data_IF_609545132027
#
_entry.id   IF_609545132027
#
_cell.length_a   1.000
_cell.length_b   1.000
_cell.length_c   1.000
_cell.angle_alpha   90.00
_cell.angle_beta   90.00
_cell.angle_gamma   90.00
#
_symmetry.space_group_name_H-M   'P 1'
#
loop_
_entity.id
_entity.type
_entity.pdbx_description
1 polymer ?
#
# COMPACT_ATOMS: atom_id res chain seq x y z
N UNK A 1 24.59 -25.88 77.27
CA UNK A 1 25.65 -25.17 77.10
C UNK A 1 25.82 -25.03 75.67
N UNK A 2 26.28 -23.84 75.02
CA UNK A 2 26.66 -23.69 73.43
C UNK A 2 25.78 -24.40 72.11
N UNK A 3 25.23 -22.97 72.31
CA UNK A 3 24.66 -22.27 70.80
C UNK A 3 25.38 -22.77 69.62
N UNK A 4 24.69 -23.12 68.60
CA UNK A 4 25.30 -22.32 67.26
C UNK A 4 23.84 -21.90 66.50
N UNK A 5 24.78 -21.06 65.62
CA UNK A 5 23.60 -19.83 65.10
C UNK A 5 23.68 -20.60 63.48
N UNK A 6 22.14 -20.61 63.07
CA UNK A 6 22.66 -21.18 61.62
C UNK A 6 21.71 -19.53 60.96
N UNK A 7 22.41 -18.87 60.07
CA UNK A 7 22.02 -17.81 59.43
C UNK A 7 21.61 -18.24 57.88
N UNK A 8 20.56 -17.48 57.94
CA UNK A 8 19.52 -17.16 56.75
C UNK A 8 20.55 -16.54 55.43
N UNK A 9 20.22 -17.73 54.10
CA UNK A 9 20.63 -16.66 52.86
C UNK A 9 19.48 -17.15 51.85
N UNK A 10 18.69 -16.28 51.98
CA UNK A 10 17.53 -16.36 50.80
C UNK A 10 18.28 -15.22 49.40
N UNK A 11 18.48 -16.26 48.51
CA UNK A 11 18.64 -15.46 47.39
C UNK A 11 17.44 -15.14 46.15
N UNK A 12 16.67 -13.55 46.57
CA UNK A 12 15.94 -13.63 45.62
C UNK A 12 16.45 -12.87 44.03
N UNK A 13 16.02 -13.81 43.55
CA UNK A 13 16.68 -13.94 41.92
C UNK A 13 15.40 -12.78 41.52
N UNK A 14 15.38 -11.67 41.20
CA UNK A 14 14.95 -10.72 40.49
C UNK A 14 14.95 -10.57 39.09
N UNK A 15 14.24 -11.75 38.40
CA UNK A 15 14.34 -11.81 37.08
C UNK A 15 13.24 -10.67 35.96
N UNK A 16 14.36 -9.63 35.87
CA UNK A 16 13.45 -8.50 35.13
C UNK A 16 13.15 -8.94 33.78
N UNK A 17 11.99 -9.49 33.64
CA UNK A 17 11.27 -9.34 32.49
C UNK A 17 11.08 -7.99 31.84
N UNK A 18 12.14 -7.59 31.25
CA UNK A 18 12.21 -6.93 29.91
C UNK A 18 11.47 -7.42 28.57
N UNK A 19 10.19 -7.21 28.42
CA UNK A 19 9.39 -7.80 27.31
C UNK A 19 10.29 -6.73 26.26
N UNK A 20 11.03 -7.46 25.12
CA UNK A 20 11.28 -6.63 23.99
C UNK A 20 10.51 -5.67 23.07
N UNK A 21 9.79 -4.69 23.09
CA UNK A 21 9.42 -3.80 22.25
C UNK A 21 9.79 -4.41 20.86
N UNK A 22 8.89 -5.50 20.40
CA UNK A 22 9.01 -5.56 18.86
C UNK A 22 8.90 -4.66 18.12
N UNK A 23 9.10 -3.71 17.69
CA UNK A 23 9.72 -2.33 16.97
C UNK A 23 9.32 -3.66 15.76
N UNK A 24 7.91 -3.56 15.12
CA UNK A 24 7.44 -4.46 13.76
C UNK A 24 7.79 -3.83 12.88
N UNK A 25 9.18 -4.61 12.38
CA UNK A 25 9.60 -3.74 10.79
C UNK A 25 8.82 -4.96 9.70
N UNK A 26 7.67 -4.22 9.54
CA UNK A 26 7.14 -4.84 8.79
C UNK A 26 7.68 -5.00 7.12
N UNK A 27 8.38 -5.95 6.78
CA UNK A 27 9.31 -6.68 5.34
C UNK A 27 8.11 -6.84 4.80
N UNK A 28 6.97 -7.78 5.41
CA UNK A 28 6.09 -8.27 4.18
C UNK A 28 5.25 -7.25 3.62
N UNK A 29 4.60 -7.84 2.42
CA UNK A 29 3.88 -7.19 1.36
C UNK A 29 2.80 -6.49 1.96
N UNK A 30 1.97 -5.39 1.80
CA UNK A 30 1.04 -4.71 2.38
C UNK A 30 -0.48 -5.22 2.37
N UNK A 31 -0.38 -5.80 1.15
CA UNK A 31 -1.48 -6.64 0.23
C UNK A 31 -0.74 -7.72 0.05
N UNK A 32 -1.76 -9.45 0.09
CA UNK A 32 -1.24 -10.32 -0.54
C UNK A 32 -1.10 -10.20 -2.10
N UNK A 33 -0.24 -10.63 -2.41
CA UNK A 33 0.00 -10.82 -4.12
C UNK A 33 -1.19 -11.41 -4.98
N UNK A 34 -1.29 -11.08 -6.11
CA UNK A 34 -1.95 -12.03 -6.63
C UNK A 34 -1.04 -13.63 -6.68
N UNK A 35 -1.84 -14.55 -6.81
CA UNK A 35 -1.49 -15.43 -6.69
C UNK A 35 -2.59 -16.87 -7.56
N UNK A 36 -3.35 -16.65 -8.42
CA UNK A 36 -3.70 -17.11 -8.78
C UNK A 36 -3.33 -16.85 -10.61
N UNK A 37 -3.56 -17.62 -11.64
CA UNK A 37 -2.88 -17.41 -12.86
C UNK A 37 -4.21 -17.45 -14.18
N UNK A 38 -5.25 -17.88 -13.51
CA UNK A 38 -6.35 -17.65 -14.41
C UNK A 38 -6.75 -16.24 -14.23
N UNK A 39 -7.07 -15.90 -12.94
CA UNK A 39 -7.13 -14.16 -12.53
C UNK A 39 -6.27 -13.35 -13.28
N UNK A 40 -4.94 -13.69 -13.08
CA UNK A 40 -4.24 -12.58 -13.42
C UNK A 40 -4.10 -12.23 -14.93
N UNK A 41 -4.52 -13.77 -15.47
CA UNK A 41 -4.53 -13.82 -17.19
C UNK A 41 -5.42 -12.85 -17.49
N UNK A 42 -7.07 -13.51 -17.48
CA UNK A 42 -8.16 -12.82 -17.17
C UNK A 42 -8.45 -11.17 -16.74
N UNK A 43 -8.00 -10.93 -15.71
CA UNK A 43 -8.05 -9.45 -15.40
C UNK A 43 -6.66 -9.00 -15.15
N UNK A 44 -5.31 -8.86 -15.74
CA UNK A 44 -4.65 -8.31 -16.73
C UNK A 44 -4.75 -7.93 -17.49
N UNK A 45 -5.77 -8.16 -18.84
CA UNK A 45 -5.96 -7.93 -20.17
C UNK A 45 -5.86 -6.53 -20.03
N UNK A 46 -6.66 -5.35 -19.76
CA UNK A 46 -7.07 -3.90 -19.84
C UNK A 46 -6.25 -3.20 -19.03
N UNK A 47 -5.40 -3.80 -17.29
CA UNK A 47 -5.31 -2.85 -16.27
C UNK A 47 -4.26 -3.49 -15.65
N UNK A 48 -3.99 -3.35 -14.50
CA UNK A 48 -2.99 -4.02 -13.46
C UNK A 48 -3.89 -5.17 -13.43
N UNK A 49 -3.48 -6.35 -12.39
CA UNK A 49 -4.42 -7.18 -12.07
C UNK A 49 -4.52 -6.49 -10.70
N UNK A 50 -5.29 -6.38 -9.98
CA UNK A 50 -5.64 -5.46 -8.44
C UNK A 50 -5.55 -6.81 -7.83
N UNK A 51 -4.86 -6.65 -6.98
CA UNK A 51 -5.03 -7.41 -5.51
C UNK A 51 -6.02 -7.83 -4.89
N UNK A 52 -7.09 -8.95 -4.97
CA UNK A 52 -8.03 -9.19 -3.91
C UNK A 52 -8.13 -8.53 -2.60
N UNK A 53 -7.03 -8.33 -2.04
CA UNK A 53 -7.15 -7.56 -0.67
C UNK A 53 -7.59 -6.17 -0.50
N UNK A 54 -7.37 -5.37 -1.81
CA UNK A 54 -7.77 -4.01 -1.88
C UNK A 54 -9.25 -3.61 -2.09
N UNK A 55 -10.47 -4.44 -2.19
CA UNK A 55 -11.80 -4.12 -2.17
C UNK A 55 -12.37 -5.67 -1.49
N UNK A 56 -13.36 -4.83 -0.68
CA UNK A 56 -14.43 -6.19 0.17
C UNK A 56 -15.17 -6.83 -0.70
N UNK A 57 -15.64 -7.96 -0.33
CA UNK A 57 -16.39 -9.11 -1.22
C UNK A 57 -17.61 -9.08 -1.62
N UNK A 58 -17.66 -8.30 -1.23
CA UNK A 58 -19.30 -7.48 -1.81
C UNK A 58 -19.18 -6.65 -3.39
N UNK A 59 -17.95 -5.56 -3.18
CA UNK A 59 -17.83 -5.23 -4.53
C UNK A 59 -17.03 -5.65 -5.19
N UNK A 60 -16.51 -6.91 -4.91
CA UNK A 60 -15.97 -7.95 -6.28
C UNK A 60 -16.90 -8.93 -6.71
N UNK A 61 -18.13 -8.62 -5.78
CA UNK A 61 -19.05 -9.67 -6.48
C UNK A 61 -20.05 -9.00 -7.58
N UNK A 62 -20.13 -7.15 -7.01
CA UNK A 62 -20.90 -6.82 -8.10
C UNK A 62 -20.77 -6.17 -9.17
N UNK A 63 -18.97 -6.26 -9.11
CA UNK A 63 -18.26 -5.97 -10.47
C UNK A 63 -18.00 -7.33 -11.26
N UNK A 64 -17.80 -8.41 -11.17
CA UNK A 64 -18.19 -9.66 -11.65
C UNK A 64 -19.08 -9.82 -12.57
N UNK A 65 -20.51 -9.44 -11.25
CA UNK A 65 -21.59 -10.13 -11.76
C UNK A 65 -22.20 -8.69 -13.07
N UNK A 66 -21.52 -8.13 -13.71
CA UNK A 66 -21.88 -6.99 -14.36
C UNK A 66 -20.48 -6.38 -15.12
N UNK A 67 -19.95 -7.61 -15.87
CA UNK A 67 -18.43 -7.46 -16.59
C UNK A 67 -18.63 -7.17 -18.48
N UNK A 68 -20.11 -6.98 -18.58
CA UNK A 68 -20.72 -6.56 -19.86
C UNK A 68 -20.69 -5.13 -19.83
N UNK A 69 -20.91 -4.60 -18.48
CA UNK A 69 -20.55 -3.20 -18.49
C UNK A 69 -19.58 -2.94 -17.25
N UNK A 70 -18.11 -2.82 -17.81
CA UNK A 70 -16.71 -2.77 -17.38
C UNK A 70 -16.59 -1.55 -17.43
N UNK A 71 -17.03 -0.13 -16.79
CA UNK A 71 -16.78 1.14 -17.33
C UNK A 71 -16.42 1.37 -18.41
N UNK A 72 -17.40 0.80 -19.50
CA UNK A 72 -17.67 1.49 -20.40
C UNK A 72 -16.76 0.18 -21.62
N UNK A 73 -16.37 -0.58 -21.15
CA UNK A 73 -15.73 -1.71 -21.06
C UNK A 73 -16.17 -3.11 -21.62
N UNK A 74 -16.42 -3.85 -22.60
CA UNK A 74 -17.22 -5.37 -22.70
C UNK A 74 -16.03 -6.32 -21.81
N UNK A 75 -15.86 -6.51 -20.66
CA UNK A 75 -14.95 -7.90 -20.05
C UNK A 75 -15.77 -9.27 -19.71
N UNK A 76 -17.07 -9.21 -20.35
CA UNK A 76 -17.71 -10.42 -19.87
C UNK A 76 -16.78 -11.91 -20.70
N UNK A 77 -17.04 -12.70 -19.45
CA UNK A 77 -16.76 -14.58 -19.76
C UNK A 77 -17.28 -15.22 -19.53
N UNK A 78 -17.78 -16.07 -19.74
CA UNK A 78 -18.33 -17.30 -19.47
C UNK A 78 -18.76 -17.60 -18.14
N UNK A 79 -20.06 -18.09 -18.10
CA UNK A 79 -20.64 -18.15 -16.12
C UNK A 79 -20.01 -18.93 -15.59
N UNK A 80 -19.26 -20.16 -15.93
CA UNK A 80 -18.01 -20.94 -15.65
C UNK A 80 -16.56 -20.41 -14.85
N UNK A 81 -16.31 -19.56 -15.58
CA UNK A 81 -15.20 -18.58 -15.57
C UNK A 81 -15.36 -17.46 -14.72
N UNK A 82 -16.75 -17.06 -14.61
CA UNK A 82 -17.16 -15.94 -14.06
C UNK A 82 -17.37 -16.39 -12.39
N UNK A 83 -17.88 -17.57 -12.36
CA UNK A 83 -17.97 -18.31 -11.10
C UNK A 83 -16.33 -18.29 -10.49
N UNK A 84 -15.46 -19.07 -11.09
CA UNK A 84 -14.11 -18.87 -10.51
C UNK A 84 -13.65 -17.81 -10.15
N UNK A 85 -13.95 -17.11 -10.77
CA UNK A 85 -13.24 -15.31 -10.80
C UNK A 85 -13.76 -15.10 -9.26
N UNK A 86 -14.58 -15.12 -9.20
CA UNK A 86 -15.76 -14.54 -8.15
C UNK A 86 -15.22 -15.33 -6.71
N UNK A 87 -15.11 -16.62 -6.72
CA UNK A 87 -14.72 -17.47 -5.70
C UNK A 87 -13.12 -17.07 -4.99
N UNK A 88 -12.78 -16.77 -6.41
CA UNK A 88 -11.02 -16.27 -5.93
C UNK A 88 -11.09 -14.57 -5.11
N UNK A 89 -11.53 -13.76 -5.95
CA UNK A 89 -11.49 -12.42 -5.52
C UNK A 89 -12.39 -12.87 -4.24
N UNK A 90 -13.34 -13.26 -3.83
CA UNK A 90 -13.95 -13.29 -2.48
C UNK A 90 -13.41 -13.87 -1.59
N UNK A 91 -12.69 -14.66 -1.75
CA UNK A 91 -12.12 -15.63 -0.36
C UNK A 91 -10.94 -14.25 0.02
N UNK A 92 -9.98 -14.22 -1.21
CA UNK A 92 -9.48 -13.42 -0.82
C UNK A 92 -9.48 -11.88 -0.57
N UNK A 93 -10.49 -11.24 -0.37
CA UNK A 93 -11.11 -9.99 -0.50
C UNK A 93 -10.76 -9.35 1.28
N UNK A 94 -10.63 -7.97 1.00
CA UNK A 94 -9.88 -7.60 2.29
C UNK A 94 -10.32 -7.18 3.60
N UNK A 95 -11.70 -7.93 3.74
CA UNK A 95 -12.36 -8.55 4.79
C UNK A 95 -11.49 -9.86 5.49
N UNK A 96 -10.92 -10.50 4.62
CA UNK A 96 -10.62 -11.77 5.24
C UNK A 96 -8.31 -11.62 5.24
N UNK A 97 -8.32 -10.70 4.99
CA UNK A 97 -7.04 -10.33 4.70
C UNK A 97 -6.23 -9.73 6.32
N UNK A 98 -5.04 -10.13 6.32
CA UNK A 98 -4.58 -9.52 8.37
C UNK A 98 -3.66 -8.42 7.51
N UNK A 99 -3.29 -8.36 6.08
CA UNK A 99 -2.55 -7.65 5.59
C UNK A 99 -2.90 -5.90 5.68
N UNK A 100 -1.56 -5.03 6.18
CA UNK A 100 -1.93 -4.23 6.95
C UNK A 100 -2.94 -2.81 6.01
N UNK A 101 -2.61 -3.02 4.70
CA UNK A 101 -3.12 -2.45 3.99
C UNK A 101 -4.89 -2.91 3.57
N UNK A 102 -4.82 -4.07 3.67
CA UNK A 102 -6.34 -4.24 3.65
C UNK A 102 -7.13 -3.81 4.92
N UNK A 103 -6.44 -4.42 6.21
CA UNK A 103 -7.17 -3.53 7.09
C UNK A 103 -7.70 -2.36 7.38
N UNK A 104 -6.74 -1.49 6.85
CA UNK A 104 -7.27 -0.15 6.86
C UNK A 104 -8.13 0.31 5.77
N UNK A 105 -7.96 -0.28 4.94
CA UNK A 105 -9.54 -0.42 3.63
C UNK A 105 -10.70 -0.51 4.36
N UNK A 106 -10.77 -1.64 5.10
CA UNK A 106 -12.07 -2.43 5.68
C UNK A 106 -12.61 -1.07 6.54
N UNK A 107 -11.79 -0.59 7.37
CA UNK A 107 -11.78 0.23 8.74
C UNK A 107 -12.57 1.54 8.10
N UNK A 108 -11.91 2.01 6.79
CA UNK A 108 -11.96 3.17 6.05
C UNK A 108 -13.55 3.48 5.39
N UNK A 109 -14.34 1.77 5.25
CA UNK A 109 -15.71 1.92 4.84
C UNK A 109 -16.42 1.24 5.75
N UNK A 110 -17.98 2.10 6.09
CA UNK A 110 -19.42 1.80 6.04
C UNK A 110 -19.45 0.49 5.74
N UNK A 111 -19.94 0.05 6.41
CA UNK A 111 -20.69 -1.23 6.29
C UNK A 111 -21.52 -1.39 5.29
N UNK A 112 -22.41 -0.32 4.69
CA UNK A 112 -23.18 -0.67 3.83
C UNK A 112 -22.30 -0.11 2.40
N UNK A 113 -21.48 0.56 2.61
CA UNK A 113 -20.97 1.03 1.24
C UNK A 113 -20.19 0.10 0.37
N UNK A 114 -20.66 0.01 -1.01
CA UNK A 114 -20.07 -1.13 -1.93
C UNK A 114 -19.27 -0.28 -3.28
N UNK A 115 -18.49 -0.09 -3.02
CA UNK A 115 -17.25 1.11 -3.99
C UNK A 115 -17.07 0.24 -4.80
N UNK A 116 -17.14 0.72 -6.16
CA UNK A 116 -16.76 -0.24 -7.07
C UNK A 116 -15.21 0.06 -8.05
N UNK A 117 -14.60 1.16 -7.61
CA UNK A 117 -13.39 1.53 -7.53
C UNK A 117 -12.41 1.36 -6.03
N UNK A 118 -11.57 1.05 -6.40
CA UNK A 118 -10.66 0.84 -5.76
C UNK A 118 -10.24 2.83 -5.03
N UNK A 119 -9.87 2.92 -6.26
CA UNK A 119 -9.39 4.98 -5.86
C UNK A 119 -10.04 5.49 -5.28
N UNK A 120 -11.61 5.41 -4.73
CA UNK A 120 -12.66 6.12 -4.44
C UNK A 120 -12.58 5.23 -3.04
N UNK A 121 -12.19 4.40 -2.59
CA UNK A 121 -11.85 4.05 -0.93
C UNK A 121 -11.15 5.05 -0.31
N UNK A 122 -12.15 5.42 1.02
CA UNK A 122 -11.24 6.68 1.80
C UNK A 122 -10.25 6.17 2.01
N UNK A 123 -9.63 5.47 2.33
CA UNK A 123 -8.31 5.07 2.92
C UNK A 123 -7.39 5.25 1.91
N UNK A 124 -7.75 5.45 0.49
CA UNK A 124 -6.89 5.22 -0.66
C UNK A 124 -6.34 6.93 -0.89
N UNK A 125 -7.75 7.45 -0.79
CA UNK A 125 -8.44 8.67 -1.07
C UNK A 125 -7.31 9.68 -0.72
N UNK A 126 -7.36 9.69 0.44
CA UNK A 126 -6.47 10.14 2.07
C UNK A 126 -4.76 9.88 1.56
N UNK A 127 -4.68 8.83 1.21
CA UNK A 127 -3.09 8.52 0.82
C UNK A 127 -2.76 8.72 -0.31
N UNK A 128 -3.37 9.55 -1.61
CA UNK A 128 -3.16 9.96 -2.33
C UNK A 128 -3.44 11.60 -3.15
N UNK A 129 -4.16 12.52 -1.58
CA UNK A 129 -4.43 13.53 -1.53
C UNK A 129 -3.14 15.08 -1.80
N UNK A 130 -2.11 14.23 -1.45
CA UNK A 130 -1.21 15.04 -1.93
C UNK A 130 -0.75 15.42 -3.65
N UNK A 131 -1.23 14.29 -4.31
CA UNK A 131 -1.00 13.94 -6.09
C UNK A 131 -2.14 15.58 -6.62
N UNK A 132 -0.56 15.97 -7.33
CA UNK A 132 -1.85 17.07 -8.36
C UNK A 132 -1.86 16.59 -9.39
N UNK A 133 -3.03 17.34 -10.26
CA UNK A 133 -3.13 16.80 -11.72
C UNK A 133 -2.56 16.48 -12.64
N UNK A 134 -1.02 17.75 -12.78
CA UNK A 134 -0.18 17.41 -13.04
C UNK A 134 1.05 16.14 -12.88
N UNK A 135 0.82 15.57 -12.14
CA UNK A 135 1.77 14.02 -11.94
C UNK A 135 0.48 12.98 -12.11
N UNK A 136 -0.73 13.43 -12.28
CA UNK A 136 -1.24 11.80 -12.85
C UNK A 136 -2.30 12.20 -13.89
N UNK A 137 -3.59 13.10 -13.61
CA UNK A 137 -4.48 13.00 -14.88
C UNK A 137 -3.96 14.01 -16.05
N UNK A 138 -2.92 15.16 -15.93
CA UNK A 138 -2.38 15.53 -17.02
C UNK A 138 -0.98 14.88 -17.64
N UNK A 139 -0.43 14.18 -17.02
CA UNK A 139 0.62 12.97 -16.73
C UNK A 139 0.37 12.15 -17.91
N UNK A 140 0.87 12.22 -19.07
CA UNK A 140 0.88 11.39 -20.12
C UNK A 140 1.50 10.28 -19.72
N UNK A 141 2.57 9.58 -19.25
CA UNK A 141 3.04 8.23 -18.73
C UNK A 141 2.16 7.63 -17.29
N UNK A 142 1.53 8.63 -16.74
CA UNK A 142 0.61 8.26 -15.52
C UNK A 142 -0.77 7.82 -16.24
N UNK A 143 -1.46 8.80 -16.71
CA UNK A 143 -3.00 8.90 -17.06
C UNK A 143 -4.32 8.70 -16.22
N UNK A 144 -3.88 8.17 -14.98
CA UNK A 144 -4.93 8.09 -14.36
C UNK A 144 -4.45 7.15 -12.76
N UNK A 145 -4.80 7.24 -11.59
CA UNK A 145 -4.93 6.90 -10.44
C UNK A 145 -5.28 5.02 -10.84
N UNK A 146 -6.03 5.04 -11.78
CA UNK A 146 -5.96 3.34 -11.53
C UNK A 146 -4.89 2.26 -12.15
N UNK A 147 -3.69 3.20 -12.65
CA UNK A 147 -2.63 2.41 -13.53
C UNK A 147 -1.64 2.65 -12.29
N UNK A 148 -2.24 1.98 -11.16
CA UNK A 148 -1.13 2.03 -9.84
C UNK A 148 0.39 1.34 -9.90
N UNK A 149 0.55 0.66 -11.06
CA UNK A 149 1.95 -0.18 -11.27
C UNK A 149 2.57 1.39 -11.80
N UNK A 150 1.90 2.51 -12.29
CA UNK A 150 3.21 3.22 -13.09
C UNK A 150 3.22 4.14 -12.42
N UNK A 151 3.15 4.13 -10.91
CA UNK A 151 4.03 4.57 -9.94
C UNK A 151 4.74 4.30 -8.78
N UNK A 152 3.83 3.00 -8.51
CA UNK A 152 4.07 1.60 -7.60
C UNK A 152 5.01 0.98 -8.24
N UNK A 153 6.32 0.59 -8.09
CA UNK A 153 7.32 0.12 -9.22
C UNK A 153 7.11 -1.49 -8.91
N UNK A 154 6.62 -1.71 -7.14
CA UNK A 154 6.56 -3.20 -6.81
C UNK A 154 5.35 -3.73 -6.24
N UNK A 155 4.21 -3.29 -7.06
CA UNK A 155 2.59 -3.35 -6.79
C UNK A 155 2.41 -4.60 -7.10
N UNK A 156 2.57 -5.66 -8.40
CA UNK A 156 2.79 -6.66 -8.45
C UNK A 156 3.16 -7.34 -7.03
N UNK A 157 4.06 -7.27 -6.50
CA UNK A 157 4.36 -7.90 -5.38
C UNK A 157 3.98 -7.52 -3.95
N UNK A 158 2.58 -6.74 -4.09
CA UNK A 158 1.70 -6.18 -2.68
C UNK A 158 2.53 -5.21 -1.90
N UNK A 159 3.74 -4.82 -2.98
CA UNK A 159 4.07 -3.42 -1.65
C UNK A 159 4.06 -2.53 -2.64
N UNK A 160 3.19 -0.83 -1.45
CA UNK A 160 3.16 -0.05 -2.01
C UNK A 160 3.73 0.91 -1.37
N UNK A 161 5.25 0.43 -1.21
CA UNK A 161 6.07 1.52 0.18
C UNK A 161 6.40 2.40 -0.25
N UNK A 162 5.96 3.83 0.41
CA UNK A 162 6.33 5.30 -0.36
C UNK A 162 8.11 5.28 -0.48
N UNK A 163 8.98 4.49 -0.24
CA UNK A 163 10.01 4.43 -0.57
C UNK A 163 10.73 3.75 -2.15
N UNK A 164 9.12 3.43 -2.40
CA UNK A 164 9.58 2.50 -3.90
C UNK A 164 8.32 3.42 -4.79
N UNK A 165 8.50 4.48 -4.36
CA UNK A 165 7.38 5.05 -5.40
C UNK A 165 8.11 5.98 -6.09
N UNK A 166 8.15 5.20 -7.72
CA UNK A 166 8.77 6.94 -8.49
C UNK A 166 7.52 7.37 -9.34
N UNK A 167 7.30 8.86 -9.16
CA UNK A 167 6.16 9.22 -10.14
C UNK A 167 7.06 9.85 -11.90
N UNK A 168 6.39 9.29 -12.62
CA UNK A 168 7.21 9.82 -14.26
C UNK A 168 7.24 11.00 -14.12
N UNK A 169 8.57 11.60 -14.16
CA UNK A 169 8.44 13.07 -14.80
C UNK A 169 8.87 13.46 -12.96
N UNK A 170 8.41 13.36 -11.87
CA UNK A 170 8.93 13.66 -10.45
C UNK A 170 9.94 13.40 -9.90
N UNK A 171 10.42 11.90 -10.22
CA UNK A 171 11.66 11.28 -9.83
C UNK A 171 10.52 10.10 -8.65
N UNK A 172 11.59 9.99 -7.49
CA UNK A 172 11.24 9.06 -6.16
C UNK A 172 10.36 9.95 -5.49
N UNK A 173 9.03 9.61 -4.82
CA UNK A 173 8.34 10.06 -3.84
C UNK A 173 9.07 10.91 -2.57
N UNK A 174 9.59 9.69 -1.93
CA UNK A 174 10.50 10.31 -0.46
C UNK A 174 11.16 11.86 -0.75
N UNK A 175 12.26 11.20 -1.68
CA UNK A 175 13.18 12.27 -2.11
C UNK A 175 12.24 13.47 -2.55
N UNK A 176 11.44 13.72 -3.09
CA UNK A 176 9.90 14.53 -3.93
C UNK A 176 9.99 15.43 -2.70
N UNK A 177 8.89 14.33 -1.63
CA UNK A 177 8.61 15.12 -0.83
C UNK A 177 9.57 16.02 0.28
N UNK A 178 10.72 15.91 0.18
CA UNK A 178 11.73 16.37 1.29
C UNK A 178 12.59 17.36 0.48
N UNK A 179 12.27 17.50 -0.45
CA UNK A 179 12.90 18.28 -1.56
C UNK A 179 12.00 19.14 -1.74
N UNK A 180 10.67 19.44 -1.73
CA UNK A 180 9.60 20.32 -1.83
C UNK A 180 8.97 20.84 -0.70
N UNK A 181 9.53 20.35 0.61
CA UNK A 181 9.02 20.94 1.71
C UNK A 181 9.68 22.41 1.75
N UNK A 182 8.99 23.01 2.91
CA UNK A 182 9.19 24.21 3.14
C UNK A 182 11.00 24.11 3.61
N UNK A 183 11.32 23.60 4.76
CA UNK A 183 12.89 23.38 4.81
C UNK A 183 13.92 22.71 3.32
N UNK A 184 13.50 22.13 2.84
CA UNK A 184 13.82 21.05 1.69
C UNK A 184 14.62 22.20 0.56
N UNK A 185 13.32 23.65 0.43
CA UNK A 185 13.52 24.39 -0.65
C UNK A 185 14.37 25.63 -0.28
N UNK A 186 14.23 25.53 0.70
CA UNK A 186 15.45 26.83 1.91
C UNK A 186 17.11 25.94 1.50
N UNK A 187 16.97 24.66 1.94
CA UNK A 187 18.38 24.05 1.95
C UNK A 187 18.58 24.40 0.53
N UNK A 188 18.00 23.99 -0.63
CA UNK A 188 18.32 24.41 -2.27
C UNK A 188 18.97 25.39 -2.25
N UNK A 189 18.13 26.64 -2.00
CA UNK A 189 18.56 28.07 -2.17
C UNK A 189 19.44 28.36 -1.65
N UNK A 190 20.02 27.90 -0.54
CA UNK A 190 21.32 28.31 0.31
C UNK A 190 22.23 27.42 -0.76
N UNK A 191 22.38 26.77 -1.50
CA UNK A 191 23.09 25.51 -1.70
C UNK A 191 23.46 26.30 -3.34
N UNK A 192 22.53 26.96 -4.00
CA UNK A 192 22.50 27.67 -4.91
C UNK A 192 23.45 28.96 -5.00
N UNK A 193 22.85 29.77 -3.82
CA UNK A 193 23.40 30.90 -3.29
C UNK A 193 24.82 30.97 -2.88
N UNK A 194 24.99 29.59 -2.71
CA UNK A 194 26.77 29.55 -2.40
C UNK A 194 27.69 29.32 -3.14
N UNK A 195 26.97 28.64 -4.33
CA UNK A 195 27.48 27.91 -6.24
C UNK A 195 27.83 29.44 -6.54
N UNK A 196 26.75 30.27 -6.44
CA UNK A 196 27.08 31.49 -7.54
C UNK A 196 28.21 32.29 -6.38
N UNK A 197 28.02 32.50 -5.57
CA UNK A 197 29.16 33.16 -4.50
C UNK A 197 30.27 32.65 -4.61
N UNK A 198 30.99 31.38 -4.72
CA UNK A 198 31.75 30.56 -4.10
C UNK A 198 32.47 30.19 -5.72
N UNK A 199 31.59 30.32 -6.24
CA UNK A 199 32.32 29.67 -7.71
C UNK A 199 32.15 28.30 -8.26
N UNK A 200 32.26 27.46 -9.16
CA UNK A 200 31.95 26.15 -9.50
C UNK A 200 33.76 25.51 -9.11
N UNK A 201 34.09 25.88 -7.70
CA UNK A 201 35.49 24.65 -7.72
C UNK A 201 35.57 23.35 -8.29
N UNK A 202 35.98 23.05 -9.30
CA UNK A 202 36.29 22.36 -10.01
C UNK A 202 37.65 21.56 -9.81
#
# INVERSE_FOLDING_TARGET
MKTQLITLTMVATLLSYAAPLLAHNNKGPGVAPVNNPFYAKECSACHFAYQPGLMPARSWQKIIANLDDHFGENAELKAEDQKVLTDYLVNNAAEYSKHKRSVKIMRSLAKDKTPLRITEIPYLVRKHDELSPQMVAENPEVKSISYCDKCHTRADTGSYSERDIIVPGYGNWEEYEHSSSFFGRIKQGAKDLSKKIIGDDD
#
